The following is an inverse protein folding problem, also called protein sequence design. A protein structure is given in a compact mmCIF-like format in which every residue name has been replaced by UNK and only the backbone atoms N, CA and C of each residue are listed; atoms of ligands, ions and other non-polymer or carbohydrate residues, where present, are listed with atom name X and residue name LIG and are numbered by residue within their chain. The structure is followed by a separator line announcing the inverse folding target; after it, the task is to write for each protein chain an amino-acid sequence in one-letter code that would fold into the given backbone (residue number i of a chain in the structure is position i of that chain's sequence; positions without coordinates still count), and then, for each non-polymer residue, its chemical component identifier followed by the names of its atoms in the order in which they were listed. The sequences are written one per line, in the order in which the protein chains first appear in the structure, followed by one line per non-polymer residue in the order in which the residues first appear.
data_IF_743716998168
#
_entry.id   IF_743716998168
#
_cell.length_a   1.000
_cell.length_b   1.000
_cell.length_c   1.000
_cell.angle_alpha   90.00
_cell.angle_beta   90.00
_cell.angle_gamma   90.00
#
_symmetry.space_group_name_H-M   'P 1'
#
loop_
_entity.id
_entity.type
_entity.pdbx_description
1 polymer ?
#
# COMPACT_ATOMS: atom_id res chain seq x y z
N UNK A 1 5.87 5.97 -4.03
CA UNK A 1 4.41 5.43 -3.34
C UNK A 1 4.94 4.28 -2.61
N UNK A 2 5.58 3.12 -2.81
CA UNK A 2 6.12 2.59 -1.68
C UNK A 2 7.03 2.89 -0.04
N UNK A 3 7.80 4.15 -0.90
CA UNK A 3 8.63 4.84 0.04
C UNK A 3 7.69 5.41 1.05
N UNK A 4 6.84 5.96 0.53
CA UNK A 4 5.49 6.99 1.52
C UNK A 4 5.27 5.74 2.04
N UNK A 5 4.76 5.23 1.49
CA UNK A 5 4.05 3.96 2.69
C UNK A 5 4.67 3.46 3.64
N UNK A 6 5.73 2.89 3.33
CA UNK A 6 7.32 2.75 4.59
C UNK A 6 7.28 3.57 5.58
N UNK A 7 7.47 5.10 5.27
CA UNK A 7 7.86 6.13 6.47
C UNK A 7 6.58 6.16 7.07
N UNK A 8 5.44 5.89 6.00
CA UNK A 8 4.20 6.33 7.55
C UNK A 8 4.14 5.40 8.39
N UNK A 9 4.47 4.08 7.59
CA UNK A 9 4.19 2.51 8.75
C UNK A 9 5.43 2.84 9.52
N UNK A 10 6.52 3.44 9.84
CA UNK A 10 7.55 3.85 10.99
C UNK A 10 7.22 5.14 11.66
N UNK A 11 6.57 5.91 11.24
CA UNK A 11 6.17 6.99 11.82
C UNK A 11 4.85 6.69 13.18
N UNK A 12 4.11 5.91 12.06
CA UNK A 12 3.33 5.34 12.87
C UNK A 12 3.64 4.04 14.12
N UNK A 13 5.24 4.17 14.01
CA UNK A 13 5.82 3.04 15.07
C UNK A 13 5.05 1.66 14.94
N UNK A 14 4.75 1.03 13.53
CA UNK A 14 3.61 -0.29 13.27
C UNK A 14 4.77 -1.06 12.81
N UNK A 15 6.03 -0.73 11.95
CA UNK A 15 7.59 -1.01 11.40
C UNK A 15 7.78 -2.43 12.14
N UNK A 16 7.78 -2.39 13.22
CA UNK A 16 8.30 -3.61 13.81
C UNK A 16 7.41 -4.79 14.07
N UNK A 17 6.35 -3.91 14.38
CA UNK A 17 4.62 -5.51 14.38
C UNK A 17 4.41 -5.90 12.86
N UNK A 18 5.14 -5.67 11.69
CA UNK A 18 4.28 -5.90 10.06
C UNK A 18 5.48 -7.06 9.72
N UNK A 19 5.16 -8.06 9.27
CA UNK A 19 6.17 -9.31 8.65
C UNK A 19 6.76 -8.42 7.28
N UNK A 20 5.96 -8.04 6.50
CA UNK A 20 5.73 -7.57 5.01
C UNK A 20 4.79 -6.37 4.74
N UNK A 21 5.72 -5.14 4.46
CA UNK A 21 4.72 -4.12 3.81
C UNK A 21 5.80 -3.84 2.50
N UNK A 22 4.62 -3.52 1.54
CA UNK A 22 5.12 -3.02 0.48
C UNK A 22 3.53 -2.50 -0.46
N UNK A 23 3.96 -1.33 -1.08
CA UNK A 23 2.66 -1.17 -2.51
C UNK A 23 2.69 -1.45 -3.83
N UNK A 24 1.98 -2.31 -4.41
CA UNK A 24 1.78 -2.63 -6.04
C UNK A 24 1.07 -2.19 -6.68
N UNK A 25 1.97 -1.71 -7.58
CA UNK A 25 1.03 -1.05 -8.77
C UNK A 25 -0.22 -1.58 -10.02
N UNK A 26 -1.53 -1.21 -9.65
CA UNK A 26 -2.17 -1.89 -10.68
C UNK A 26 -2.06 -1.82 -12.17
N UNK A 27 -2.27 -2.97 -12.59
CA UNK A 27 -1.85 -2.69 -14.28
C UNK A 27 -3.49 -2.01 -14.99
N UNK A 28 -4.60 -2.35 -14.08
CA UNK A 28 -6.20 -1.63 -14.06
C UNK A 28 -6.05 0.00 -14.00
N UNK A 29 -7.11 0.37 -14.64
CA UNK A 29 -6.92 2.03 -14.80
C UNK A 29 -8.41 2.36 -13.72
N UNK A 30 -8.56 3.15 -12.70
CA UNK A 30 -9.38 3.57 -12.40
C UNK A 30 -9.86 5.38 -12.86
N UNK A 31 -10.77 5.84 -12.18
CA UNK A 31 -11.60 6.78 -12.66
C UNK A 31 -11.03 7.66 -11.08
N UNK A 32 -10.74 8.79 -11.22
CA UNK A 32 -10.02 9.99 -9.96
C UNK A 32 -11.23 11.24 -10.74
N UNK A 33 -11.32 11.90 -9.76
CA UNK A 33 -12.13 13.00 -9.65
C UNK A 33 -10.54 14.12 -9.82
N UNK A 34 -10.29 15.17 -10.26
CA UNK A 34 -9.44 16.09 -10.48
C UNK A 34 -9.78 17.50 -10.97
N UNK A 35 -10.45 18.23 -9.44
CA UNK A 35 -10.83 19.34 -10.32
C UNK A 35 -12.21 18.88 -10.45
N UNK A 36 -12.69 19.32 -11.40
CA UNK A 36 -14.07 18.88 -12.11
C UNK A 36 -14.31 18.29 -13.15
N UNK A 37 -12.82 17.45 -13.54
CA UNK A 37 -12.87 16.80 -14.35
C UNK A 37 -12.72 15.52 -13.67
N UNK A 38 -13.17 13.90 -14.50
CA UNK A 38 -12.92 12.92 -14.46
C UNK A 38 -11.58 12.52 -15.67
N UNK A 39 -10.34 12.02 -14.08
CA UNK A 39 -9.43 11.35 -14.96
C UNK A 39 -9.14 9.74 -14.69
N UNK A 40 -7.95 9.35 -15.23
CA UNK A 40 -7.98 7.77 -15.30
C UNK A 40 -6.67 6.89 -15.30
N UNK A 41 -6.48 6.59 -14.32
CA UNK A 41 -4.76 6.36 -13.52
C UNK A 41 -4.66 5.28 -12.48
N UNK A 42 -3.49 5.10 -12.63
CA UNK A 42 -3.79 3.35 -12.31
C UNK A 42 -3.50 3.55 -10.47
N UNK A 43 -4.51 2.50 -9.58
CA UNK A 43 -4.88 2.17 -9.39
C UNK A 43 -3.37 1.41 -8.10
N UNK A 44 -3.01 2.00 -6.71
CA UNK A 44 -2.34 1.45 -6.04
C UNK A 44 -2.80 0.16 -4.57
N UNK A 45 -2.44 -0.51 -4.55
CA UNK A 45 -2.80 -1.83 -3.57
C UNK A 45 -1.95 -1.63 -2.30
N UNK A 46 -2.10 -1.07 -1.15
CA UNK A 46 -1.10 -1.27 -0.16
C UNK A 46 -1.28 -2.56 0.22
N UNK A 47 -0.30 -3.42 0.83
CA UNK A 47 -0.29 -5.06 1.56
C UNK A 47 0.63 -4.61 3.10
N UNK A 48 0.18 -4.88 3.89
CA UNK A 48 0.77 -5.31 4.81
C UNK A 48 -0.13 -6.31 5.72
N UNK A 49 1.19 -7.81 6.10
CA UNK A 49 0.81 -8.56 6.81
C UNK A 49 1.42 -9.20 8.16
N UNK A 50 1.38 -9.69 8.99
CA UNK A 50 1.82 -9.72 10.20
C UNK A 50 2.12 -11.38 10.08
N UNK A 51 3.24 -12.25 10.21
CA UNK A 51 3.30 -13.21 10.41
C UNK A 51 4.32 -14.21 11.84
N UNK A 52 4.02 -15.62 11.89
CA UNK A 52 5.24 -15.28 12.53
C UNK A 52 5.97 -16.76 12.24
N UNK A 53 5.58 -17.16 11.05
CA UNK A 53 6.49 -17.89 10.51
C UNK A 53 6.68 -18.66 9.09
N UNK A 54 6.35 -17.14 8.51
CA UNK A 54 5.89 -17.10 6.78
C UNK A 54 5.37 -18.23 6.06
N UNK A 55 4.59 -18.74 6.49
CA UNK A 55 3.96 -19.84 5.87
C UNK A 55 2.50 -19.76 6.28
N UNK A 56 2.27 -19.15 7.31
CA UNK A 56 0.54 -18.28 7.53
C UNK A 56 0.51 -17.09 7.37
N UNK A 57 -0.29 -15.79 6.80
CA UNK A 57 -0.30 -14.63 7.29
C UNK A 57 -1.90 -14.21 7.44
N UNK A 58 -1.40 -13.09 8.74
CA UNK A 58 -3.03 -12.91 8.48
C UNK A 58 -3.14 -11.09 8.55
#
# INVERSE_FOLDING_TARGET
VDEIYIQSIKEAGLYDSIWQAFAVLLRDRTVGVQGDQRTHSRAVSLRAVTSQDGMTAD
#
